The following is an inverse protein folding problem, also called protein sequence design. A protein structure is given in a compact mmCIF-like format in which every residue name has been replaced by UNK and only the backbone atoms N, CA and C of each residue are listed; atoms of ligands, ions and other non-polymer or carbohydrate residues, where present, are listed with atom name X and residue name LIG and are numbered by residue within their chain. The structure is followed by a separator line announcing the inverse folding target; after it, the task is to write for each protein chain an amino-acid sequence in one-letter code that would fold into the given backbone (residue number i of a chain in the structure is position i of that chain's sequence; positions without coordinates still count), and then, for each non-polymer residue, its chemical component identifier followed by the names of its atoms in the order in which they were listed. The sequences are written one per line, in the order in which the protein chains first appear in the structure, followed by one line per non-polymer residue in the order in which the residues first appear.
data_IF_949388012760
#
_entry.id   IF_949388012760
#
_cell.length_a   1.000
_cell.length_b   1.000
_cell.length_c   1.000
_cell.angle_alpha   90.00
_cell.angle_beta   90.00
_cell.angle_gamma   90.00
#
_symmetry.space_group_name_H-M   'P 1'
#
loop_
_entity.id
_entity.type
_entity.pdbx_description
1 polymer ?
#
# COMPACT_ATOMS: atom_id res chain seq x y z
N UNK A 1 20.28 -6.44 6.05
CA UNK A 1 19.36 -5.75 6.32
C UNK A 1 19.74 -4.44 6.10
N UNK A 2 19.56 -3.13 5.82
CA UNK A 2 19.58 -1.75 6.08
C UNK A 2 18.26 -1.53 7.52
N UNK A 3 19.69 -0.51 8.23
CA UNK A 3 18.56 -0.31 9.53
C UNK A 3 17.33 0.63 8.78
N UNK A 4 16.38 0.19 9.17
CA UNK A 4 15.36 0.96 8.92
C UNK A 4 15.46 2.28 9.94
N UNK A 5 15.45 3.43 9.58
CA UNK A 5 15.36 4.80 10.33
C UNK A 5 13.98 5.52 10.64
N UNK A 6 13.87 6.26 11.96
CA UNK A 6 12.57 6.43 12.34
C UNK A 6 13.15 7.65 12.81
N UNK A 7 12.49 8.78 12.22
CA UNK A 7 12.58 10.26 13.04
C UNK A 7 11.59 10.41 13.81
N UNK A 8 11.82 11.32 15.19
CA UNK A 8 11.00 11.66 15.97
C UNK A 8 10.86 13.23 16.13
N UNK A 9 9.83 14.14 15.90
CA UNK A 9 9.67 15.14 16.18
C UNK A 9 8.60 15.45 16.96
N UNK A 10 9.37 16.18 18.31
CA UNK A 10 8.65 16.36 19.23
C UNK A 10 8.68 15.29 20.75
N UNK A 11 7.82 15.23 21.14
CA UNK A 11 8.18 14.58 22.79
C UNK A 11 6.37 14.37 23.60
N UNK A 12 6.79 13.88 24.67
CA UNK A 12 5.90 13.79 25.40
C UNK A 12 5.51 11.87 26.14
N UNK A 13 4.81 11.32 26.81
CA UNK A 13 4.54 9.97 27.23
C UNK A 13 4.83 8.94 26.30
N UNK A 14 4.18 9.27 25.18
CA UNK A 14 3.87 8.29 23.60
C UNK A 14 4.87 8.21 23.53
N UNK A 15 5.72 9.53 23.03
CA UNK A 15 6.98 9.44 22.41
C UNK A 15 8.36 8.51 23.06
N UNK A 16 7.75 9.17 24.63
CA UNK A 16 9.28 8.41 25.50
C UNK A 16 9.03 7.41 25.30
N UNK A 17 7.70 6.58 25.86
CA UNK A 17 7.37 4.96 25.56
C UNK A 17 8.00 4.65 24.31
N UNK A 18 8.01 5.10 23.40
CA UNK A 18 7.75 4.36 22.23
C UNK A 18 9.71 4.67 21.91
N UNK A 19 10.40 5.47 22.41
CA UNK A 19 12.15 4.92 22.03
C UNK A 19 12.21 3.98 22.79
N UNK A 20 12.01 3.76 24.06
CA UNK A 20 12.04 2.89 25.05
C UNK A 20 11.55 1.53 23.93
N UNK A 21 10.88 1.23 23.54
CA UNK A 21 10.16 0.26 22.88
C UNK A 21 11.04 -0.20 21.94
N UNK A 22 11.58 0.90 21.36
CA UNK A 22 12.10 0.82 19.55
C UNK A 22 13.65 -0.11 20.06
N UNK A 23 14.18 0.89 21.71
CA UNK A 23 15.35 0.52 21.78
C UNK A 23 15.51 -0.87 22.32
N UNK A 24 14.72 -1.50 22.66
CA UNK A 24 14.02 -3.11 23.10
C UNK A 24 14.01 -3.95 22.02
N UNK A 25 13.92 -3.52 21.10
CA UNK A 25 13.44 -4.39 19.64
C UNK A 25 14.61 -4.96 19.56
N UNK A 26 14.49 -6.57 18.89
CA UNK A 26 15.38 -7.01 18.25
C UNK A 26 15.82 -6.54 16.68
N UNK A 27 15.07 -5.59 16.14
CA UNK A 27 14.98 -5.21 14.81
C UNK A 27 16.39 -4.53 15.10
N UNK A 28 16.59 -4.08 13.85
CA UNK A 28 17.57 -3.06 13.33
C UNK A 28 17.09 -1.85 12.99
N UNK A 29 16.73 -0.96 14.30
CA UNK A 29 16.08 0.29 14.30
C UNK A 29 16.86 1.49 14.25
N UNK A 30 17.33 2.44 13.96
CA UNK A 30 17.52 3.72 14.41
C UNK A 30 16.76 4.59 14.14
N UNK A 31 17.10 5.54 15.70
CA UNK A 31 15.71 6.40 15.65
C UNK A 31 16.97 7.54 16.50
N UNK A 32 16.06 8.67 15.48
CA UNK A 32 16.81 9.96 15.21
C UNK A 32 15.90 10.98 15.51
N UNK A 33 16.62 12.71 16.30
CA UNK A 33 15.55 13.31 16.32
C UNK A 33 15.55 14.46 15.02
N UNK A 34 14.30 14.67 14.68
CA UNK A 34 13.95 16.07 13.31
C UNK A 34 13.12 16.91 14.07
N UNK A 35 13.70 17.96 13.52
CA UNK A 35 13.16 19.18 13.72
C UNK A 35 11.37 19.26 13.70
N UNK A 36 11.52 18.93 12.45
CA UNK A 36 9.69 19.44 12.27
C UNK A 36 9.28 18.49 10.87
N UNK A 37 7.93 17.73 10.82
CA UNK A 37 7.42 16.77 9.68
C UNK A 37 8.36 18.12 8.13
N UNK A 38 8.44 17.21 7.26
CA UNK A 38 9.10 17.30 6.23
C UNK A 38 8.02 16.97 5.22
N UNK A 39 8.39 17.02 3.87
CA UNK A 39 8.34 16.88 2.93
C UNK A 39 8.28 15.04 2.93
N UNK A 40 7.42 14.25 2.04
CA UNK A 40 7.39 13.09 1.80
C UNK A 40 7.61 12.75 0.69
N UNK A 41 8.93 12.03 0.10
CA UNK A 41 9.16 11.73 -1.20
C UNK A 41 8.32 10.26 -1.27
N UNK A 42 7.75 10.35 -2.52
CA UNK A 42 6.83 9.69 -2.69
C UNK A 42 7.05 8.62 -3.34
N UNK A 43 8.02 8.88 -4.03
CA UNK A 43 9.22 7.97 -5.15
C UNK A 43 9.89 7.30 -4.33
N UNK A 44 10.40 7.85 -3.34
CA UNK A 44 11.70 6.64 -2.63
C UNK A 44 11.20 6.85 -1.63
N UNK A 45 9.98 6.54 -0.58
CA UNK A 45 9.54 6.53 0.21
C UNK A 45 10.16 6.82 1.59
N UNK A 46 10.54 8.26 1.44
CA UNK A 46 11.68 8.83 2.56
C UNK A 46 11.16 10.27 2.60
N UNK A 47 11.71 10.60 4.18
CA UNK A 47 11.02 12.32 4.43
C UNK A 47 12.34 13.30 3.73
N UNK A 48 12.04 13.74 3.21
CA UNK A 48 12.68 15.03 2.48
C UNK A 48 14.00 15.71 3.46
N UNK A 49 15.39 14.46 3.99
CA UNK A 49 16.14 14.97 5.78
C UNK A 49 17.11 14.65 4.93
N UNK A 50 18.48 15.31 5.59
CA UNK A 50 19.79 14.93 5.20
C UNK A 50 19.53 13.39 5.95
N UNK A 51 18.79 13.24 7.07
CA UNK A 51 19.37 11.88 7.76
C UNK A 51 18.29 10.46 7.05
N UNK A 52 17.76 10.81 5.91
CA UNK A 52 17.08 9.74 5.18
C UNK A 52 15.70 9.00 5.76
N UNK A 53 15.50 9.55 7.11
CA UNK A 53 14.00 8.70 7.72
C UNK A 53 13.08 8.26 6.62
N UNK A 54 12.65 7.27 6.78
CA UNK A 54 11.81 6.13 6.09
C UNK A 54 10.51 6.49 6.82
N UNK A 55 10.54 6.22 8.24
CA UNK A 55 9.12 6.46 9.39
C UNK A 55 9.28 7.37 9.92
N UNK A 56 8.27 8.51 10.17
CA UNK A 56 7.93 9.70 11.07
C UNK A 56 6.89 8.90 12.04
N UNK A 57 7.84 10.04 13.45
CA UNK A 57 6.88 9.77 14.48
C UNK A 57 6.69 11.14 15.11
N UNK A 58 5.55 12.40 15.24
CA UNK A 58 5.44 13.30 15.37
C UNK A 58 3.79 13.30 16.92
N UNK A 59 4.70 14.01 17.80
CA UNK A 59 3.49 14.92 18.67
C UNK A 59 2.61 15.89 18.12
N UNK A 60 2.52 16.00 16.60
CA UNK A 60 1.61 16.78 16.60
C UNK A 60 0.16 16.26 16.67
N UNK A 61 -1.12 16.67 16.88
CA UNK A 61 -2.36 16.45 16.58
C UNK A 61 -2.53 15.82 15.33
N UNK A 62 -3.01 14.50 15.23
CA UNK A 62 -3.42 13.79 13.83
C UNK A 62 -4.82 14.94 12.93
N UNK A 63 -4.76 14.86 11.98
CA UNK A 63 -6.34 15.73 11.12
C UNK A 63 -7.32 14.95 11.49
N UNK A 64 -8.10 15.66 11.54
CA UNK A 64 -9.41 15.00 11.94
C UNK A 64 -10.46 14.41 11.23
N UNK A 65 -10.06 13.60 10.22
CA UNK A 65 -9.61 12.12 9.81
C UNK A 65 -8.98 11.53 9.70
N UNK A 66 -8.31 10.41 10.44
CA UNK A 66 -7.70 9.92 11.07
C UNK A 66 -7.94 8.33 11.80
N UNK A 67 -7.20 7.26 11.36
CA UNK A 67 -7.32 6.07 11.71
C UNK A 67 -6.45 5.87 13.87
N UNK A 68 -7.42 5.43 14.71
CA UNK A 68 -7.66 5.41 16.00
C UNK A 68 -6.60 6.48 16.83
N UNK A 69 -6.49 7.81 16.02
CA UNK A 69 -5.38 9.01 16.46
C UNK A 69 -4.37 9.12 15.85
N UNK A 70 -3.67 7.90 15.31
CA UNK A 70 -2.12 7.62 15.25
C UNK A 70 -1.82 7.67 13.64
N UNK A 71 -2.61 7.55 12.85
CA UNK A 71 -2.34 7.40 11.04
C UNK A 71 -3.74 7.78 10.41
N UNK A 72 -3.22 8.08 8.90
CA UNK A 72 -4.08 8.79 8.10
C UNK A 72 -3.56 7.97 6.39
N UNK A 73 -4.70 7.56 6.01
CA UNK A 73 -4.06 7.03 4.58
C UNK A 73 -3.71 8.24 3.93
N UNK A 74 -3.68 9.53 4.37
CA UNK A 74 -2.83 10.64 3.30
C UNK A 74 -1.80 10.72 3.33
N UNK A 75 -1.34 10.58 4.94
CA UNK A 75 0.04 10.54 5.08
C UNK A 75 0.72 9.10 5.50
N UNK A 76 1.17 8.54 4.33
CA UNK A 76 2.08 7.32 4.26
C UNK A 76 3.41 7.56 5.07
N UNK A 77 3.74 6.21 6.01
CA UNK A 77 4.70 6.36 6.83
C UNK A 77 5.14 7.69 7.68
N UNK A 78 4.05 8.45 8.52
CA UNK A 78 3.63 9.33 9.17
C UNK A 78 2.61 8.26 10.53
N UNK A 79 3.22 8.71 11.47
CA UNK A 79 2.57 8.27 13.10
C UNK A 79 2.28 9.46 13.58
N UNK A 80 1.18 9.39 14.60
CA UNK A 80 0.50 10.29 15.72
C UNK A 80 1.23 10.01 16.67
N UNK A 81 1.43 10.94 17.11
CA UNK A 81 1.66 10.19 18.79
C UNK A 81 0.96 11.38 20.01
N UNK A 82 0.47 12.64 19.29
CA UNK A 82 -0.37 13.67 19.93
C UNK A 82 -1.10 14.10 20.22
N UNK A 83 -2.46 12.36 19.79
CA UNK A 83 -3.75 12.25 19.99
C UNK A 83 -3.99 12.24 21.83
N UNK A 84 -5.04 13.06 22.15
CA UNK A 84 -5.04 12.71 23.66
C UNK A 84 -5.28 11.07 24.16
N UNK A 85 -4.61 11.03 25.43
CA UNK A 85 -4.41 9.25 25.89
C UNK A 85 -4.02 8.92 26.82
N UNK A 86 -5.22 8.07 28.17
CA UNK A 86 -4.93 7.76 28.79
C UNK A 86 -3.82 6.58 29.33
N UNK A 87 -3.58 6.15 27.78
CA UNK A 87 -2.78 5.12 27.45
C UNK A 87 -1.59 5.12 26.73
N UNK A 88 -0.62 6.05 27.31
CA UNK A 88 0.80 5.87 26.28
C UNK A 88 1.49 5.34 26.08
N UNK A 89 1.46 3.84 26.57
CA UNK A 89 2.68 2.95 26.57
C UNK A 89 1.64 1.99 25.53
N UNK A 90 0.53 1.93 25.39
CA UNK A 90 -0.55 1.10 24.48
C UNK A 90 -0.76 1.52 23.30
N UNK A 91 -0.52 3.29 23.12
CA UNK A 91 -0.40 3.74 21.91
C UNK A 91 1.05 3.47 21.31
N UNK A 92 1.99 3.53 22.26
CA UNK A 92 3.55 3.37 21.58
C UNK A 92 3.75 1.66 21.38
N UNK A 93 2.92 1.02 22.02
CA UNK A 93 3.59 -0.45 21.48
C UNK A 93 2.62 -0.73 20.32
N UNK A 94 1.30 -0.01 19.69
CA UNK A 94 0.84 0.01 18.51
C UNK A 94 1.63 0.31 17.40
N UNK A 95 2.02 1.85 17.88
CA UNK A 95 2.96 2.69 16.60
C UNK A 95 4.46 1.07 16.17
N UNK A 96 5.02 1.19 17.58
CA UNK A 96 6.50 0.46 17.56
C UNK A 96 6.30 -1.03 16.57
N UNK A 97 4.89 -1.60 17.05
CA UNK A 97 4.48 -2.63 16.53
C UNK A 97 4.20 -2.75 15.10
N UNK A 98 3.76 -1.46 14.49
CA UNK A 98 3.82 -1.06 13.01
C UNK A 98 4.85 -0.79 12.44
N UNK A 99 5.84 -0.58 13.04
CA UNK A 99 7.21 0.03 12.56
C UNK A 99 7.39 -1.31 12.74
N UNK A 100 7.90 -2.24 13.48
CA UNK A 100 8.36 -3.08 13.22
C UNK A 100 8.14 -4.42 12.32
N UNK A 101 6.49 -4.29 12.02
CA UNK A 101 5.82 -5.05 11.33
C UNK A 101 6.51 -4.79 9.65
N UNK A 102 6.59 -2.94 9.12
CA UNK A 102 7.68 -2.48 8.09
C UNK A 102 8.73 -3.49 8.12
N UNK A 103 9.47 -3.50 9.18
CA UNK A 103 11.14 -3.77 9.19
C UNK A 103 10.92 -5.15 8.86
N UNK A 104 10.06 -5.99 9.44
CA UNK A 104 9.60 -7.58 8.99
C UNK A 104 9.75 -7.86 7.45
N UNK A 105 8.63 -7.27 7.41
CA UNK A 105 8.32 -7.20 5.93
C UNK A 105 9.16 -6.70 4.47
N UNK A 106 10.45 -5.92 5.27
CA UNK A 106 11.07 -5.51 3.98
C UNK A 106 10.70 -4.14 3.87
N UNK A 107 9.62 -3.77 3.83
CA UNK A 107 9.04 -3.04 3.16
C UNK A 107 9.28 -1.39 3.04
N UNK A 108 9.32 -0.36 2.08
CA UNK A 108 9.88 1.12 2.34
C UNK A 108 8.50 1.96 2.66
N UNK A 109 7.09 1.40 2.70
CA UNK A 109 5.78 1.69 2.54
C UNK A 109 5.14 1.51 3.77
N UNK A 110 4.61 2.28 4.63
CA UNK A 110 3.22 1.72 5.67
C UNK A 110 2.03 2.86 5.40
N UNK A 111 1.12 2.57 4.93
CA UNK A 111 -0.07 3.12 5.22
C UNK A 111 -1.38 2.67 5.15
N UNK A 112 -2.12 3.22 6.08
CA UNK A 112 -3.64 2.71 6.52
C UNK A 112 -4.47 2.53 5.52
N UNK A 113 -5.33 1.25 5.80
CA UNK A 113 -5.91 1.00 4.48
C UNK A 113 -7.31 1.86 4.23
N UNK A 114 -7.42 2.55 3.20
CA UNK A 114 -8.46 3.72 3.18
C UNK A 114 -9.87 2.96 3.68
N UNK A 115 -10.49 1.57 3.25
CA UNK A 115 -11.72 1.32 3.83
C UNK A 115 -11.76 0.93 5.33
N UNK A 116 -10.53 0.88 5.87
CA UNK A 116 -10.57 0.62 7.62
C UNK A 116 -10.53 2.02 8.19
N UNK A 117 -9.86 3.37 7.61
CA UNK A 117 -9.91 4.16 7.98
C UNK A 117 -11.27 4.87 8.41
N UNK A 118 -12.11 4.66 6.79
CA UNK A 118 -13.79 4.83 6.70
C UNK A 118 -14.70 4.20 7.24
N UNK A 119 -14.48 3.03 7.90
CA UNK A 119 -15.17 2.10 8.63
C UNK A 119 -14.83 2.82 9.91
N UNK A 120 -13.86 3.11 10.19
CA UNK A 120 -13.25 3.55 11.96
C UNK A 120 -13.95 4.77 12.36
N UNK A 121 -13.76 5.81 10.91
CA UNK A 121 -14.48 7.60 11.08
C UNK A 121 -15.96 7.13 10.97
N UNK A 122 -16.58 6.17 10.46
CA UNK A 122 -18.00 5.71 10.81
C UNK A 122 -18.57 5.47 12.43
N UNK A 123 -17.82 4.54 12.39
CA UNK A 123 -17.88 3.96 14.16
C UNK A 123 -17.88 4.71 14.87
N UNK A 124 -16.89 5.69 14.93
CA UNK A 124 -16.62 6.86 15.99
C UNK A 124 -17.66 7.90 15.81
N UNK A 125 -18.03 8.56 14.88
CA UNK A 125 -19.50 9.35 14.52
C UNK A 125 -20.36 8.67 14.79
N UNK A 126 -20.77 7.33 14.86
CA UNK A 126 -21.94 6.90 15.01
C UNK A 126 -21.86 6.75 16.96
N UNK A 127 -21.03 6.65 17.94
CA UNK A 127 -20.45 5.82 19.08
C UNK A 127 -19.75 6.33 19.72
N UNK A 128 -18.78 7.50 19.40
CA UNK A 128 -17.74 8.29 20.42
C UNK A 128 -16.41 7.31 20.31
N UNK A 129 -16.67 5.97 20.59
CA UNK A 129 -15.04 5.35 19.76
C UNK A 129 -14.10 4.85 21.17
N UNK A 130 -14.77 5.56 22.20
CA UNK A 130 -13.65 5.44 23.49
C UNK A 130 -12.73 3.71 23.96
N UNK A 131 -14.16 2.49 23.90
CA UNK A 131 -14.07 1.52 24.32
C UNK A 131 -13.43 0.72 22.95
N UNK A 132 -13.71 0.72 21.69
CA UNK A 132 -13.44 0.08 20.83
C UNK A 132 -11.89 0.61 20.45
N UNK A 133 -11.58 1.88 20.82
CA UNK A 133 -10.33 2.35 20.51
C UNK A 133 -9.35 1.74 21.53
N UNK A 134 -10.04 1.54 22.89
CA UNK A 134 -9.09 0.87 23.54
C UNK A 134 -9.11 -0.09 23.50
N UNK A 135 -9.71 -1.36 22.65
CA UNK A 135 -9.44 -2.24 22.68
C UNK A 135 -8.17 -2.73 21.06
N UNK A 136 -8.53 -2.02 20.19
CA UNK A 136 -7.59 -1.81 19.28
C UNK A 136 -6.36 -1.59 19.28
N UNK A 137 -6.03 -0.48 20.08
CA UNK A 137 -4.71 0.29 20.37
C UNK A 137 -3.82 -1.23 21.34
N UNK A 138 -4.39 -2.10 22.46
CA UNK A 138 -3.75 -2.75 23.14
C UNK A 138 -3.25 -4.36 21.59
N UNK A 139 -4.08 -4.57 20.87
CA UNK A 139 -3.08 -5.09 19.54
C UNK A 139 -3.40 -4.64 18.27
N UNK A 140 -2.38 -4.45 17.89
CA UNK A 140 -1.73 -4.16 16.62
C UNK A 140 -2.40 -5.20 15.37
N UNK A 141 -3.05 -4.98 14.54
CA UNK A 141 -3.50 -5.61 13.38
C UNK A 141 -2.83 -5.21 11.99
N UNK A 142 -2.01 -6.02 11.69
CA UNK A 142 -0.76 -5.92 10.26
C UNK A 142 -2.06 -5.99 8.94
N UNK A 143 -3.39 -5.91 9.30
CA UNK A 143 -4.52 -6.37 7.83
C UNK A 143 -4.89 -4.84 7.67
N UNK A 144 -4.53 -4.11 8.96
CA UNK A 144 -5.46 -2.18 9.03
C UNK A 144 -4.42 -1.61 7.85
N UNK A 145 -3.44 -1.68 7.45
CA UNK A 145 -2.38 -0.94 6.72
C UNK A 145 -1.94 -2.08 5.27
N UNK A 146 -1.36 -0.96 4.68
CA UNK A 146 -0.85 -1.95 3.61
C UNK A 146 0.71 -1.30 3.47
N UNK A 147 1.72 -2.14 3.25
CA UNK A 147 2.64 -2.78 3.66
C UNK A 147 3.58 -2.71 2.38
N UNK A 148 4.35 -2.16 1.59
CA UNK A 148 4.88 -1.78 0.39
C UNK A 148 6.30 -1.59 0.22
N UNK A 149 7.01 -1.56 -1.15
CA UNK A 149 8.04 -1.84 -1.60
C UNK A 149 8.26 -0.82 -2.89
N UNK A 150 9.06 -0.07 -2.92
CA UNK A 150 9.55 0.85 -3.91
C UNK A 150 9.54 0.18 -5.36
N UNK A 151 10.56 -1.20 -4.98
CA UNK A 151 11.50 -2.39 -6.09
C UNK A 151 9.41 -3.15 -6.67
N UNK A 152 8.91 -3.29 -5.86
CA UNK A 152 7.84 -4.29 -5.44
C UNK A 152 6.67 -3.00 -6.67
N UNK A 153 6.63 -1.75 -6.25
CA UNK A 153 5.73 -0.92 -7.31
C UNK A 153 6.45 -0.70 -8.10
N UNK A 154 7.46 -0.89 -8.70
CA UNK A 154 7.82 -0.91 -10.14
C UNK A 154 8.44 -1.59 -11.24
N UNK A 155 7.96 -3.10 -10.19
CA UNK A 155 8.40 -4.25 -10.58
C UNK A 155 6.82 -5.17 -10.99
N UNK A 156 6.08 -4.47 -10.18
CA UNK A 156 5.19 -5.23 -10.61
C UNK A 156 3.60 -4.38 -11.78
N UNK A 157 4.61 -3.24 -12.48
CA UNK A 157 3.89 -3.37 -13.77
C UNK A 157 4.62 -3.77 -14.78
N UNK A 158 4.04 -4.19 -15.28
CA UNK A 158 4.50 -5.27 -16.79
C UNK A 158 3.99 -3.87 -17.92
N UNK A 159 4.71 -3.91 -18.52
CA UNK A 159 4.96 -2.28 -19.74
C UNK A 159 5.41 -3.18 -20.86
N UNK A 160 4.94 -4.04 -21.73
CA UNK A 160 5.44 -4.63 -22.93
C UNK A 160 4.03 -5.03 -24.39
N UNK A 161 4.80 -5.91 -25.26
CA UNK A 161 3.59 -6.50 -25.92
C UNK A 161 3.00 -7.37 -25.71
N UNK A 162 1.75 -7.93 -26.16
CA UNK A 162 0.79 -8.92 -26.03
C UNK A 162 -0.10 -8.70 -27.38
N UNK A 163 -0.51 -10.08 -27.24
CA UNK A 163 -1.00 -10.62 -28.25
C UNK A 163 -2.82 -10.73 -27.37
N UNK A 164 -3.39 -9.56 -27.73
CA UNK A 164 -5.15 -9.92 -27.61
C UNK A 164 -5.91 -10.54 -28.91
N UNK A 165 -6.57 -11.94 -27.96
CA UNK A 165 -7.54 -12.40 -28.94
C UNK A 165 -8.91 -12.20 -28.98
N UNK A 166 -9.77 -12.76 -29.80
CA UNK A 166 -10.85 -12.28 -29.84
C UNK A 166 -11.68 -13.54 -30.98
N UNK A 167 -12.42 -14.26 -30.93
CA UNK A 167 -12.99 -15.35 -31.84
C UNK A 167 -11.71 -15.23 -32.62
N UNK A 168 -12.18 -15.16 -33.99
CA UNK A 168 -10.59 -15.90 -34.98
C UNK A 168 -9.45 -14.45 -35.19
N UNK A 169 -9.67 -13.51 -34.32
CA UNK A 169 -9.16 -12.34 -34.38
C UNK A 169 -8.08 -11.87 -33.47
N UNK A 170 -6.79 -12.57 -33.75
CA UNK A 170 -5.85 -11.71 -32.82
C UNK A 170 -4.85 -10.06 -33.62
N UNK A 171 -4.93 -9.23 -32.38
CA UNK A 171 -4.44 -8.39 -32.62
C UNK A 171 -2.72 -8.20 -31.63
N UNK A 172 -1.92 -7.68 -32.30
CA UNK A 172 -0.68 -7.15 -31.24
C UNK A 172 -0.74 -5.58 -30.57
N UNK A 173 -1.08 -5.62 -29.38
CA UNK A 173 -0.62 -4.51 -28.53
C UNK A 173 -0.13 -4.39 -27.58
N UNK A 174 0.93 -3.04 -27.46
CA UNK A 174 1.26 -2.37 -26.60
C UNK A 174 0.33 -2.78 -24.94
N UNK A 175 0.86 -3.12 -24.03
CA UNK A 175 -0.43 -3.30 -22.53
C UNK A 175 0.48 -2.70 -21.66
N UNK A 176 0.13 -1.76 -20.56
CA UNK A 176 0.70 -1.44 -19.21
C UNK A 176 -0.60 -1.41 -18.34
N UNK A 177 -0.14 -2.93 -17.52
CA UNK A 177 -0.89 -3.03 -16.22
C UNK A 177 -0.15 -3.62 -15.06
N UNK A 178 -0.80 -3.33 -13.90
CA UNK A 178 -0.56 -3.89 -12.66
C UNK A 178 -1.32 -4.70 -12.03
N UNK A 179 -1.05 -5.64 -11.05
CA UNK A 179 -1.40 -6.55 -10.58
C UNK A 179 -1.23 -6.16 -9.05
N UNK A 180 -2.53 -6.82 -8.29
CA UNK A 180 -2.60 -6.58 -6.83
C UNK A 180 -3.82 -7.98 -6.55
N UNK A 181 -3.10 -8.96 -5.14
CA UNK A 181 -3.77 -9.98 -4.50
C UNK A 181 -5.17 -9.03 -3.77
N UNK A 182 -6.14 -9.10 -4.08
CA UNK A 182 -7.55 -9.03 -3.81
C UNK A 182 -7.61 -10.80 -2.34
N UNK A 183 -7.45 -10.10 -0.64
CA UNK A 183 -7.45 -11.17 0.21
C UNK A 183 -9.31 -11.73 0.47
N UNK A 184 -10.15 -10.22 -0.14
CA UNK A 184 -11.38 -10.61 0.26
C UNK A 184 -12.19 -11.71 -0.88
N UNK A 185 -11.74 -11.78 -1.60
CA UNK A 185 -12.49 -12.48 -2.77
C UNK A 185 -10.76 -14.05 -2.86
N UNK A 186 -10.02 -13.98 -2.65
CA UNK A 186 -8.84 -14.84 -3.17
C UNK A 186 -8.26 -14.84 -4.20
N UNK A 187 -8.39 -14.00 -5.12
CA UNK A 187 -7.69 -13.75 -6.49
C UNK A 187 -7.30 -12.70 -6.38
N UNK A 188 -6.34 -12.87 -7.49
CA UNK A 188 -5.11 -11.93 -7.82
C UNK A 188 -6.02 -10.95 -9.16
N UNK A 189 -5.97 -9.68 -8.89
CA UNK A 189 -6.29 -8.84 -9.89
C UNK A 189 -5.45 -8.08 -10.82
N UNK A 190 -6.07 -7.95 -11.79
CA UNK A 190 -4.96 -6.89 -12.20
C UNK A 190 -5.67 -5.96 -13.40
N UNK A 191 -5.17 -4.81 -13.59
CA UNK A 191 -5.78 -3.62 -14.34
C UNK A 191 -4.75 -2.91 -14.96
N UNK A 192 -5.09 -2.40 -16.30
CA UNK A 192 -4.11 -1.16 -16.85
C UNK A 192 -4.48 -0.45 -18.47
N UNK A 193 -3.78 -0.13 -19.27
CA UNK A 193 -4.62 0.19 -20.54
C UNK A 193 -3.47 -0.54 -21.12
N UNK A 194 -4.37 -0.60 -22.31
CA UNK A 194 -4.02 -1.25 -23.78
C UNK A 194 -3.74 -0.21 -24.75
N UNK A 195 -2.92 -0.19 -25.45
CA UNK A 195 -2.59 0.85 -26.34
C UNK A 195 -2.90 0.32 -28.00
N UNK A 196 -3.17 1.22 -28.63
CA UNK A 196 -3.61 1.22 -30.38
C UNK A 196 -4.20 0.99 -30.89
N UNK A 197 -4.65 1.73 -32.61
CA UNK A 197 -5.92 1.58 -32.69
C UNK A 197 -6.63 0.04 -33.42
N UNK A 198 -6.06 -0.79 -33.02
CA UNK A 198 -6.64 -1.72 -33.33
C UNK A 198 -7.69 -2.75 -31.93
N UNK A 199 -6.93 -2.40 -30.79
CA UNK A 199 -7.16 -2.48 -29.54
C UNK A 199 -8.73 -1.50 -29.53
N UNK A 200 -8.68 -0.43 -29.99
CA UNK A 200 -9.33 0.69 -30.22
C UNK A 200 -10.90 0.58 -30.84
N UNK A 201 -10.44 -0.74 -31.94
CA UNK A 201 -11.25 -0.57 -32.77
C UNK A 201 -12.38 -1.64 -32.47
N UNK A 202 -11.88 -2.69 -31.44
CA UNK A 202 -12.34 -4.05 -30.90
C UNK A 202 -13.39 -3.37 -30.09
N UNK A 203 -13.07 -2.63 -29.33
CA UNK A 203 -13.37 -1.44 -28.33
C UNK A 203 -15.23 -1.16 -28.78
N UNK A 204 -14.77 -0.31 -29.93
CA UNK A 204 -15.62 0.52 -30.60
C UNK A 204 -16.70 -0.34 -30.78
N UNK A 205 -16.33 -1.79 -31.59
CA UNK A 205 -17.10 -2.77 -32.09
C UNK A 205 -17.57 -3.30 -30.91
N UNK A 206 -17.62 -2.67 -29.25
CA UNK A 206 -18.27 -3.40 -28.42
C UNK A 206 -17.45 -4.58 -27.89
N UNK A 207 -17.00 -5.26 -28.10
CA UNK A 207 -16.09 -6.35 -27.54
C UNK A 207 -15.53 -6.19 -26.49
N UNK A 208 -15.61 -7.11 -25.29
CA UNK A 208 -15.82 -7.16 -23.89
C UNK A 208 -14.77 -7.97 -23.15
N UNK A 209 -15.05 -8.99 -23.67
CA UNK A 209 -14.16 -10.08 -23.18
C UNK A 209 -13.06 -10.23 -23.84
N UNK A 210 -11.91 -11.16 -23.75
CA UNK A 210 -10.25 -11.28 -24.52
C UNK A 210 -9.86 -11.83 -23.90
N UNK A 211 -9.44 -12.65 -24.64
CA UNK A 211 -7.85 -13.62 -24.47
C UNK A 211 -6.54 -12.74 -24.32
N UNK A 212 -5.76 -12.52 -23.31
CA UNK A 212 -4.24 -12.06 -23.38
C UNK A 212 -3.03 -12.68 -23.60
N UNK A 213 -2.49 -12.61 -24.24
CA UNK A 213 -1.37 -13.66 -24.24
C UNK A 213 0.06 -13.16 -24.22
N UNK A 214 1.34 -12.96 -23.57
CA UNK A 214 2.12 -12.21 -23.42
C UNK A 214 3.41 -13.59 -23.28
N UNK A 215 4.24 -13.18 -24.50
CA UNK A 215 5.26 -14.45 -25.31
C UNK A 215 5.12 -15.44 -25.54
N UNK A 216 5.12 -16.28 -24.78
CA UNK A 216 4.98 -18.08 -25.27
C UNK A 216 4.14 -18.60 -23.88
N UNK A 217 3.55 -17.90 -23.12
CA UNK A 217 2.72 -17.89 -21.82
C UNK A 217 1.41 -18.53 -22.08
N UNK A 218 0.56 -18.96 -21.39
CA UNK A 218 -0.82 -19.37 -21.81
C UNK A 218 -1.86 -18.45 -21.76
N UNK A 219 -2.59 -18.22 -22.65
CA UNK A 219 -3.94 -17.19 -22.91
C UNK A 219 -4.62 -17.01 -21.36
N UNK A 220 -5.10 -15.52 -21.06
CA UNK A 220 -5.67 -15.50 -19.89
C UNK A 220 -6.80 -14.60 -20.27
N UNK A 221 -8.17 -15.23 -19.28
CA UNK A 221 -8.92 -14.21 -19.89
C UNK A 221 -8.86 -12.84 -18.94
N UNK A 222 -9.44 -11.64 -19.99
CA UNK A 222 -9.63 -10.09 -19.85
C UNK A 222 -10.76 -10.00 -20.63
N UNK A 223 -10.61 -8.26 -19.75
CA UNK A 223 -12.01 -7.73 -20.47
C UNK A 223 -11.92 -6.62 -20.86
N UNK A 224 -12.08 -6.03 -21.60
CA UNK A 224 -11.96 -4.29 -22.58
C UNK A 224 -12.89 -3.56 -21.88
N UNK A 225 -12.61 -2.51 -20.59
CA UNK A 225 -13.95 -1.73 -19.98
C UNK A 225 -14.29 -0.54 -20.73
N UNK A 226 -13.77 0.53 -20.74
CA UNK A 226 -13.93 1.61 -21.06
C UNK A 226 -12.86 2.39 -21.78
N UNK A 227 -12.99 3.29 -23.09
CA UNK A 227 -11.79 4.31 -23.57
C UNK A 227 -11.98 4.94 -22.70
N UNK A 228 -10.49 5.27 -22.81
CA UNK A 228 -10.24 6.83 -21.95
C UNK A 228 -10.31 8.19 -22.99
N UNK A 229 -10.20 9.05 -22.07
CA UNK A 229 -10.48 10.45 -22.77
C UNK A 229 -9.47 10.63 -23.81
N UNK A 230 -8.10 9.94 -24.01
CA UNK A 230 -6.99 9.73 -24.51
C UNK A 230 -7.13 8.73 -26.02
N UNK A 231 -8.42 8.46 -25.85
CA UNK A 231 -8.20 7.14 -26.78
C UNK A 231 -7.50 5.83 -26.57
N UNK A 232 -7.23 5.79 -25.75
CA UNK A 232 -6.72 4.42 -25.63
C UNK A 232 -7.63 3.40 -24.50
N UNK A 233 -7.59 2.30 -24.27
CA UNK A 233 -9.01 0.94 -23.69
C UNK A 233 -8.12 0.61 -22.55
N UNK A 234 -8.98 0.75 -21.64
CA UNK A 234 -8.66 0.06 -19.95
C UNK A 234 -9.19 -1.56 -20.44
N UNK A 235 -7.89 -2.40 -19.82
CA UNK A 235 -8.11 -3.56 -19.61
C UNK A 235 -7.99 -4.14 -18.29
N UNK A 236 -8.71 -5.20 -17.75
CA UNK A 236 -8.71 -6.14 -16.64
C UNK A 236 -8.97 -7.32 -16.54
N UNK A 237 -7.97 -8.11 -15.70
CA UNK A 237 -8.48 -9.62 -15.56
C UNK A 237 -7.93 -9.52 -13.99
N UNK A 238 -8.55 -11.07 -14.04
CA UNK A 238 -8.52 -11.80 -12.53
C UNK A 238 -8.07 -13.07 -12.56
N UNK A 239 -7.13 -13.77 -11.61
CA UNK A 239 -6.57 -14.86 -11.95
C UNK A 239 -4.65 -14.49 -12.15
N UNK A 240 -4.26 -15.50 -12.64
CA UNK A 240 -2.89 -15.36 -12.91
C UNK A 240 -2.81 -14.32 -13.94
N UNK A 241 -1.59 -13.60 -13.95
CA UNK A 241 -1.46 -12.63 -15.30
C UNK A 241 -0.80 -13.21 -16.04
N UNK A 242 -1.02 -12.49 -17.35
CA UNK A 242 -0.56 -13.02 -18.20
C UNK A 242 1.22 -13.19 -18.84
N UNK A 243 1.72 -12.24 -17.30
CA UNK A 243 3.36 -12.11 -17.71
C UNK A 243 4.03 -12.76 -16.68
N UNK A 244 4.85 -13.14 -16.59
CA UNK A 244 5.55 -13.82 -15.64
C UNK A 244 5.62 -13.11 -14.11
N UNK A 245 5.41 -12.96 -13.03
CA UNK A 245 5.64 -12.49 -12.20
C UNK A 245 7.01 -13.19 -11.81
N UNK A 246 8.09 -12.29 -11.25
CA UNK A 246 9.19 -12.79 -10.59
C UNK A 246 9.32 -13.16 -9.00
N UNK A 247 9.21 -14.55 -9.25
CA UNK A 247 9.40 -15.66 -7.90
C UNK A 247 10.25 -14.38 -5.99
N UNK A 248 9.33 -13.49 -6.14
CA UNK A 248 9.21 -13.07 -4.88
C UNK A 248 8.40 -13.76 -4.16
N UNK A 249 8.82 -14.51 -3.12
CA UNK A 249 8.01 -15.22 -1.91
C UNK A 249 6.46 -15.21 -2.07
N UNK A 250 5.88 -16.24 -2.90
CA UNK A 250 5.30 -17.36 -2.06
C UNK A 250 5.72 -18.57 -1.86
N UNK A 251 6.48 -17.84 -0.26
CA UNK A 251 6.85 -18.74 0.78
C UNK A 251 5.39 -19.73 1.24
N UNK A 252 4.88 -20.61 1.05
CA UNK A 252 4.24 -21.17 1.11
C UNK A 252 3.53 -20.90 2.94
N UNK A 253 2.20 -20.98 3.33
CA UNK A 253 1.48 -21.51 3.59
C UNK A 253 1.04 -23.04 3.12
N UNK A 254 1.75 -23.94 3.25
CA UNK A 254 1.10 -25.23 2.85
C UNK A 254 0.64 -25.63 4.42
#
# INVERSE_FOLDING_TARGET
MSSLRVGVVGGGPVIDALRVRLRESALDVEVTDVASVGHFDTTLDRWGDEAGVQVLVTSDPPPAENYLGVATHQHPNLFYAGAPTSWPRAVAGYLGAAIEELALAGASRVQVRRPIELSWLGYVRATGGTRKLARKLKRFDADDFDYTSAAIRDDDVYDGLVVIEHDDEAITARMRVQGYFDPLDGHFHWAGIAFGDQVRDLKDRRVAAVEVVVGDEDPVPARLTDITPWGTVRITGVGRPPYPLDDIDILAHR
#
